data_IF_256976654169
#
_entry.id   IF_256976654169
#
_cell.length_a   1.000
_cell.length_b   1.000
_cell.length_c   1.000
_cell.angle_alpha   90.00
_cell.angle_beta   90.00
_cell.angle_gamma   90.00
#
_symmetry.space_group_name_H-M   'P 1'
#
loop_
_entity.id
_entity.type
_entity.pdbx_description
1 polymer ?
#
# COMPACT_ATOMS: atom_id res chain seq x y z
N UNK A 1 14.38 11.09 -8.91
CA UNK A 1 13.13 10.96 -8.47
C UNK A 1 13.35 11.93 -7.28
N UNK A 2 11.67 13.02 -7.74
CA UNK A 2 11.00 13.69 -6.37
C UNK A 2 10.07 12.79 -5.87
N UNK A 3 10.28 13.79 -4.46
CA UNK A 3 8.86 13.20 -3.48
C UNK A 3 8.14 12.75 -4.50
N UNK A 4 7.24 13.79 -5.39
CA UNK A 4 6.09 13.21 -5.80
C UNK A 4 6.09 11.34 -6.35
N UNK A 5 7.43 11.67 -7.01
CA UNK A 5 7.58 10.26 -8.15
C UNK A 5 7.74 9.12 -7.04
N UNK A 6 8.37 9.20 -5.95
CA UNK A 6 8.26 8.37 -5.10
C UNK A 6 6.66 7.86 -4.47
N UNK A 7 5.82 9.04 -3.84
CA UNK A 7 5.12 8.63 -3.43
C UNK A 7 3.89 7.85 -4.87
N UNK A 8 3.95 8.28 -5.98
CA UNK A 8 3.05 8.00 -6.98
C UNK A 8 3.79 6.59 -7.41
N UNK A 9 4.93 6.10 -6.85
CA UNK A 9 5.37 4.59 -7.30
C UNK A 9 5.29 3.83 -5.87
N UNK A 10 5.17 4.26 -4.48
CA UNK A 10 4.54 3.87 -3.77
C UNK A 10 3.03 3.18 -3.82
N UNK A 11 2.55 4.18 -4.32
CA UNK A 11 0.77 4.05 -4.61
C UNK A 11 0.23 2.68 -5.38
N UNK A 12 0.93 3.21 -6.85
CA UNK A 12 0.60 1.87 -7.65
C UNK A 12 1.35 0.26 -6.69
N UNK A 13 2.25 0.25 -6.13
CA UNK A 13 2.82 -0.58 -5.84
C UNK A 13 1.52 -1.15 -4.85
N UNK A 14 1.12 -0.28 -4.01
CA UNK A 14 0.37 -0.42 -3.13
C UNK A 14 -1.24 -1.26 -3.16
N UNK A 15 -1.82 -0.17 -4.82
CA UNK A 15 -2.77 -0.67 -4.87
C UNK A 15 -2.62 -1.86 -6.03
N UNK A 16 -1.40 -2.25 -6.41
CA UNK A 16 -1.09 -4.15 -7.02
C UNK A 16 -1.36 -4.96 -5.90
N UNK A 17 -1.40 -4.81 -4.74
CA UNK A 17 -1.69 -5.35 -3.27
C UNK A 17 -3.02 -5.69 -3.07
N UNK A 18 -4.22 -4.72 -3.53
CA UNK A 18 -4.92 -4.22 -3.18
C UNK A 18 -5.72 -5.01 -4.39
N UNK A 19 -5.25 -5.89 -5.71
CA UNK A 19 -6.09 -6.08 -7.13
C UNK A 19 -7.01 -6.86 -7.09
N UNK A 20 -8.07 -7.47 -6.58
CA UNK A 20 -8.42 -8.26 -6.43
C UNK A 20 -9.45 -8.89 -4.95
N UNK A 21 -8.81 -8.18 -4.35
CA UNK A 21 -9.21 -7.86 -2.89
C UNK A 21 -10.30 -7.68 -2.70
N UNK A 22 -12.04 -8.66 -2.62
CA UNK A 22 -12.95 -8.42 -2.27
C UNK A 22 -13.08 -8.08 -1.04
N UNK A 23 -13.67 -6.65 -0.39
CA UNK A 23 -14.17 -6.44 1.18
C UNK A 23 -15.22 -6.92 1.53
N UNK A 24 -15.35 -7.68 2.75
CA UNK A 24 -16.14 -8.56 3.25
C UNK A 24 -16.14 -9.86 2.99
N UNK A 25 -15.13 -10.62 2.55
CA UNK A 25 -14.78 -12.06 2.11
C UNK A 25 -14.41 -12.24 3.77
N UNK A 26 -14.71 -13.13 4.54
CA UNK A 26 -14.52 -13.44 5.98
C UNK A 26 -13.60 -14.96 6.22
N UNK A 27 -12.77 -15.28 4.90
CA UNK A 27 -12.05 -16.02 5.02
C UNK A 27 -11.12 -16.00 4.18
N UNK A 28 -9.98 -14.84 4.13
CA UNK A 28 -8.91 -14.35 3.14
C UNK A 28 -8.07 -15.81 3.52
N UNK A 29 -7.24 -16.06 2.85
CA UNK A 29 -5.94 -16.64 2.84
C UNK A 29 -4.48 -16.09 3.36
N UNK A 30 -3.83 -16.68 3.58
CA UNK A 30 -2.19 -16.26 3.95
C UNK A 30 -1.49 -15.50 2.91
N UNK A 31 -2.10 -15.76 2.20
CA UNK A 31 -1.49 -14.68 1.08
C UNK A 31 -2.31 -13.74 0.61
N UNK A 32 -3.36 -13.64 0.90
CA UNK A 32 -4.54 -12.63 0.89
C UNK A 32 -3.73 -11.24 1.93
N UNK A 33 -4.04 -12.11 3.20
CA UNK A 33 -3.70 -11.54 4.08
C UNK A 33 -2.40 -11.04 4.40
N UNK A 34 -1.12 -11.58 3.55
CA UNK A 34 -0.11 -10.88 3.30
C UNK A 34 -0.11 -9.95 2.93
N UNK A 35 -0.66 -9.58 1.42
CA UNK A 35 -0.69 -8.65 0.76
C UNK A 35 -1.28 -7.65 1.28
N UNK A 36 -2.59 -7.61 2.03
CA UNK A 36 -3.38 -6.53 3.07
C UNK A 36 -2.09 -5.31 3.60
N UNK A 37 -1.34 -6.77 4.53
CA UNK A 37 -0.24 -5.70 5.49
C UNK A 37 0.66 -5.14 4.74
N UNK A 38 1.09 -5.75 3.39
CA UNK A 38 2.13 -5.01 2.35
C UNK A 38 1.11 -3.70 1.93
N UNK A 39 0.22 -3.59 1.68
CA UNK A 39 -0.66 -2.45 1.29
C UNK A 39 -0.40 -1.75 2.33
N UNK A 40 -1.07 -1.94 3.65
CA UNK A 40 -0.88 -0.93 4.67
C UNK A 40 0.42 -0.70 5.03
N UNK A 41 1.42 -1.18 4.72
CA UNK A 41 3.18 -0.75 4.98
C UNK A 41 3.08 0.66 3.92
N UNK A 42 2.82 0.01 2.66
CA UNK A 42 2.86 1.33 1.94
C UNK A 42 2.13 2.32 2.16
N UNK A 43 1.20 2.25 2.61
CA UNK A 43 0.35 3.75 3.24
C UNK A 43 1.45 4.19 4.17
N UNK A 44 1.95 3.48 4.97
CA UNK A 44 2.29 4.04 6.34
C UNK A 44 3.89 5.16 5.83
N UNK A 45 4.64 4.45 5.02
CA UNK A 45 5.31 4.73 4.05
C UNK A 45 5.16 5.84 3.59
N UNK A 46 4.01 6.21 2.56
CA UNK A 46 3.22 7.39 1.79
C UNK A 46 3.06 8.04 2.86
N UNK A 47 2.53 8.02 3.72
CA UNK A 47 2.27 9.35 5.00
C UNK A 47 3.15 9.96 5.55
N UNK A 48 4.28 8.71 6.13
CA UNK A 48 5.79 9.50 6.60
C UNK A 48 6.49 10.17 5.68
N UNK A 49 6.59 9.83 4.46
CA UNK A 49 7.07 10.97 3.14
C UNK A 49 6.26 11.79 3.49
N UNK A 50 5.02 12.04 3.03
CA UNK A 50 4.30 13.33 3.48
C UNK A 50 4.21 13.98 4.35
N UNK A 51 4.62 13.54 5.67
CA UNK A 51 4.75 14.61 7.27
C UNK A 51 6.14 14.77 6.78
N UNK A 52 6.96 14.66 6.19
CA UNK A 52 8.34 14.82 6.52
C UNK A 52 8.74 15.88 5.33
N UNK A 53 8.34 17.39 6.21
CA UNK A 53 8.95 18.86 5.42
C UNK A 53 10.31 19.11 4.92
N UNK A 54 10.37 19.21 3.68
CA UNK A 54 11.59 19.25 2.87
C UNK A 54 12.06 20.56 3.14
#
# INVERSE_FOLDING_TARGET
MTKEEVIAFLTEQRDLRLFGYEQGKDDLSDFEKWQLAQADMYLKVIEWIESVKE
#
